data_IF_769809395478
#
_entry.id   IF_769809395478
#
_cell.length_a   1.000
_cell.length_b   1.000
_cell.length_c   1.000
_cell.angle_alpha   90.00
_cell.angle_beta   90.00
_cell.angle_gamma   90.00
#
_symmetry.space_group_name_H-M   'P 1'
#
loop_
_entity.id
_entity.type
_entity.pdbx_description
1 polymer ?
#
# COMPACT_ATOMS: atom_id res chain seq x y z
N UNK A 1 -4.63 17.15 -54.37
CA UNK A 1 -3.87 17.21 -52.84
C UNK A 1 -4.28 15.58 -52.50
N UNK A 2 -3.29 14.89 -52.55
CA UNK A 2 -3.18 13.22 -52.10
C UNK A 2 -3.45 13.62 -50.59
N UNK A 3 -3.94 12.81 -50.01
CA UNK A 3 -4.90 12.66 -48.60
C UNK A 3 -3.44 11.82 -48.23
N UNK A 4 -2.46 11.94 -47.25
CA UNK A 4 -1.55 11.45 -46.86
C UNK A 4 -1.75 10.12 -46.05
N UNK A 5 -1.74 9.11 -47.21
CA UNK A 5 -1.87 7.65 -46.76
C UNK A 5 -1.50 7.29 -45.45
N UNK A 6 -2.23 7.03 -44.21
CA UNK A 6 -2.11 6.80 -42.89
C UNK A 6 -1.45 4.81 -43.16
N UNK A 7 0.44 5.23 -42.53
CA UNK A 7 0.75 4.12 -42.57
C UNK A 7 0.09 3.17 -41.69
N UNK A 8 0.11 1.59 -41.99
CA UNK A 8 -0.54 1.09 -41.03
C UNK A 8 0.91 0.23 -40.51
N UNK A 9 0.52 0.09 -39.22
CA UNK A 9 1.62 -0.38 -38.21
C UNK A 9 1.58 -1.63 -37.26
N UNK A 10 2.54 -2.53 -37.35
CA UNK A 10 1.88 -3.78 -36.94
C UNK A 10 1.95 -3.75 -35.10
N UNK A 11 0.63 -3.56 -34.25
CA UNK A 11 0.50 -3.91 -33.43
C UNK A 11 1.32 -5.02 -32.26
N UNK A 12 1.82 -5.99 -32.70
CA UNK A 12 3.12 -6.40 -32.50
C UNK A 12 4.54 -6.08 -31.82
N UNK A 13 5.07 -5.29 -32.98
CA UNK A 13 6.04 -4.30 -32.98
C UNK A 13 6.32 -3.59 -31.35
N UNK A 14 7.56 -3.53 -31.51
CA UNK A 14 7.68 -2.55 -30.21
C UNK A 14 7.65 -1.01 -30.72
N UNK A 15 7.92 -1.12 -32.37
CA UNK A 15 8.22 0.17 -32.80
C UNK A 15 7.16 1.28 -32.93
N UNK A 16 6.48 1.39 -32.60
CA UNK A 16 4.98 1.58 -31.92
C UNK A 16 5.50 2.75 -30.67
N UNK A 17 6.67 2.27 -29.84
CA UNK A 17 7.34 3.36 -28.35
C UNK A 17 8.16 3.57 -29.09
N UNK A 18 8.54 3.87 -30.38
CA UNK A 18 10.01 4.76 -30.78
C UNK A 18 9.78 6.31 -30.64
N UNK A 19 8.41 6.34 -31.16
CA UNK A 19 7.92 8.27 -31.02
C UNK A 19 8.14 8.31 -29.10
N UNK A 20 7.95 7.68 -28.57
CA UNK A 20 8.65 8.29 -26.88
C UNK A 20 9.61 8.11 -26.70
N UNK A 21 10.62 6.88 -27.15
CA UNK A 21 11.60 6.93 -26.96
C UNK A 21 12.63 7.91 -27.32
N UNK A 22 12.06 8.67 -28.11
CA UNK A 22 12.64 10.21 -29.11
C UNK A 22 12.36 11.31 -28.37
N UNK A 23 11.23 11.02 -27.63
CA UNK A 23 10.45 12.13 -26.58
C UNK A 23 11.28 11.93 -25.35
N UNK A 24 12.27 11.71 -25.02
CA UNK A 24 12.70 11.33 -23.71
C UNK A 24 14.15 12.54 -23.65
N UNK A 25 13.96 13.01 -22.35
CA UNK A 25 15.37 13.81 -22.24
C UNK A 25 16.51 13.43 -22.34
N UNK A 26 17.14 14.11 -22.71
CA UNK A 26 18.90 13.37 -23.22
C UNK A 26 19.63 12.66 -22.31
N UNK A 27 19.69 13.55 -20.63
CA UNK A 27 20.16 12.91 -19.17
C UNK A 27 19.22 11.47 -19.36
N UNK A 28 18.19 11.43 -19.73
CA UNK A 28 17.36 9.62 -18.87
C UNK A 28 17.48 8.60 -20.53
N UNK A 29 17.75 9.83 -21.89
CA UNK A 29 17.78 8.52 -23.12
C UNK A 29 19.72 8.15 -22.46
N UNK A 30 20.56 9.24 -22.46
CA UNK A 30 21.84 8.28 -22.19
C UNK A 30 21.89 7.26 -20.77
N UNK A 31 21.45 7.27 -19.93
CA UNK A 31 21.40 6.19 -19.41
C UNK A 31 20.77 5.06 -19.63
N UNK A 32 20.01 4.96 -20.60
CA UNK A 32 19.40 3.82 -20.96
C UNK A 32 20.45 2.93 -22.29
N UNK A 33 21.05 1.76 -21.98
CA UNK A 33 22.08 0.98 -22.57
C UNK A 33 22.08 0.69 -24.09
N UNK A 34 20.36 0.67 -24.04
CA UNK A 34 20.21 -0.05 -25.34
C UNK A 34 19.61 1.15 -26.35
N UNK A 35 18.61 2.20 -25.86
CA UNK A 35 17.65 3.55 -26.54
C UNK A 35 19.22 4.40 -27.10
N UNK A 36 20.27 4.38 -25.59
CA UNK A 36 21.44 5.20 -26.55
C UNK A 36 21.96 4.84 -27.58
N UNK A 37 22.04 3.96 -28.18
CA UNK A 37 22.12 3.41 -29.25
C UNK A 37 21.61 4.00 -30.66
N UNK A 38 20.77 4.28 -30.23
CA UNK A 38 19.57 4.46 -31.41
C UNK A 38 19.77 6.29 -31.96
N UNK A 39 20.27 6.34 -33.48
CA UNK A 39 20.55 7.34 -34.08
C UNK A 39 19.36 8.34 -33.93
N UNK A 40 19.21 9.64 -33.49
CA UNK A 40 18.70 10.60 -33.75
C UNK A 40 18.19 10.88 -35.06
N UNK A 41 18.38 10.15 -36.34
CA UNK A 41 17.67 10.05 -37.62
C UNK A 41 17.35 8.83 -38.31
N UNK A 42 15.88 9.10 -38.61
CA UNK A 42 15.21 7.54 -38.57
C UNK A 42 15.37 6.92 -40.22
N UNK A 43 16.75 8.00 -40.92
CA UNK A 43 16.92 7.37 -42.31
C UNK A 43 18.46 6.76 -41.83
N UNK A 44 18.87 7.08 -40.51
CA UNK A 44 20.51 6.30 -40.28
C UNK A 44 20.07 5.27 -39.60
N UNK A 45 18.47 4.77 -38.98
CA UNK A 45 17.95 3.82 -38.23
C UNK A 45 17.80 3.26 -39.26
N UNK A 46 17.01 3.17 -40.34
CA UNK A 46 16.39 2.35 -41.75
C UNK A 46 17.53 1.97 -41.92
N UNK A 47 18.39 2.41 -42.19
CA UNK A 47 19.74 2.00 -43.26
C UNK A 47 20.40 0.81 -41.86
N UNK A 48 19.98 0.46 -40.65
CA UNK A 48 20.97 -0.26 -40.06
C UNK A 48 19.58 -2.14 -39.71
N UNK A 49 20.01 -2.93 -40.25
CA UNK A 49 19.38 -3.93 -39.62
C UNK A 49 19.79 -4.58 -38.04
N UNK A 50 20.36 -4.44 -37.83
CA UNK A 50 21.03 -4.41 -36.15
C UNK A 50 19.99 -3.83 -35.57
N UNK A 51 19.83 -2.42 -35.73
CA UNK A 51 19.31 -1.64 -35.33
C UNK A 51 17.83 -1.61 -35.06
N UNK A 52 17.33 -2.48 -36.19
CA UNK A 52 15.98 -2.39 -36.88
C UNK A 52 15.79 -3.67 -35.86
N UNK A 53 16.57 -4.58 -35.60
CA UNK A 53 16.33 -5.62 -34.68
C UNK A 53 16.50 -5.55 -33.26
N UNK A 54 17.03 -4.31 -32.60
CA UNK A 54 17.41 -3.87 -31.44
C UNK A 54 16.03 -3.39 -31.22
N UNK A 55 15.45 -2.50 -31.59
CA UNK A 55 13.88 -1.97 -31.49
C UNK A 55 13.09 -3.14 -30.73
N UNK A 56 12.68 -4.17 -32.06
CA UNK A 56 11.88 -5.44 -31.57
C UNK A 56 12.99 -6.44 -30.28
N UNK A 57 13.64 -5.86 -29.37
CA UNK A 57 14.02 -6.73 -28.34
C UNK A 57 13.31 -6.10 -26.81
N UNK A 58 13.76 -7.36 -26.49
CA UNK A 58 12.55 -7.61 -25.07
C UNK A 58 13.36 -5.92 -24.06
N UNK A 59 15.00 -5.55 -24.06
CA UNK A 59 15.63 -5.33 -23.65
C UNK A 59 15.36 -3.27 -24.21
N UNK A 60 14.57 -3.25 -25.10
CA UNK A 60 14.08 -1.63 -25.83
C UNK A 60 13.01 -1.46 -24.76
N UNK A 61 11.81 -2.72 -25.38
CA UNK A 61 11.22 -2.51 -24.17
C UNK A 61 11.01 -2.09 -22.56
N UNK A 62 11.89 -3.47 -22.38
CA UNK A 62 12.37 -3.20 -20.52
C UNK A 62 12.49 -1.56 -20.70
N UNK A 63 13.84 -0.97 -21.21
CA UNK A 63 13.90 0.37 -21.38
C UNK A 63 13.24 1.32 -21.57
N UNK A 64 12.25 1.67 -22.29
CA UNK A 64 11.29 2.57 -22.70
C UNK A 64 9.84 2.50 -21.63
N UNK A 65 9.83 1.35 -21.27
CA UNK A 65 9.00 0.98 -19.54
C UNK A 65 9.24 2.06 -18.47
N UNK A 66 10.74 1.32 -17.93
CA UNK A 66 11.23 2.05 -17.50
C UNK A 66 11.27 3.53 -16.69
N UNK A 67 11.65 3.76 -18.22
CA UNK A 67 11.60 5.28 -18.63
C UNK A 67 10.50 6.13 -18.67
N UNK A 68 9.54 5.47 -19.43
CA UNK A 68 7.89 5.62 -19.14
C UNK A 68 7.68 6.38 -17.87
N UNK A 69 7.59 4.69 -17.12
CA UNK A 69 7.42 4.71 -15.61
C UNK A 69 8.12 5.85 -14.89
N UNK A 70 8.93 6.02 -15.09
CA UNK A 70 9.64 7.49 -14.15
C UNK A 70 9.55 8.53 -14.38
N UNK A 71 9.02 8.88 -15.63
CA UNK A 71 8.08 10.20 -16.31
C UNK A 71 7.05 10.38 -15.85
N UNK A 72 5.94 8.76 -15.27
CA UNK A 72 4.65 9.10 -15.39
C UNK A 72 4.76 9.52 -13.96
N UNK A 73 5.21 8.35 -12.79
CA UNK A 73 5.43 7.97 -11.25
C UNK A 73 4.92 9.44 -10.42
N UNK A 74 5.94 10.73 -11.03
CA UNK A 74 5.68 11.82 -9.79
C UNK A 74 4.44 12.28 -9.73
N UNK A 75 3.39 12.08 -11.17
CA UNK A 75 2.60 13.06 -11.17
C UNK A 75 1.32 11.98 -10.84
N UNK A 76 0.93 10.95 -10.22
CA UNK A 76 0.23 10.26 -9.57
C UNK A 76 0.27 10.88 -8.28
N UNK A 77 0.90 11.92 -7.52
CA UNK A 77 0.71 12.38 -6.25
C UNK A 77 1.33 11.63 -5.11
N UNK A 78 1.95 10.52 -4.99
CA UNK A 78 2.50 9.83 -4.34
C UNK A 78 4.13 10.24 -3.91
N UNK A 79 4.82 10.08 -2.84
CA UNK A 79 5.67 10.61 -2.11
C UNK A 79 7.38 9.72 -2.94
N UNK A 80 8.17 10.56 -3.08
CA UNK A 80 9.23 9.78 -3.19
C UNK A 80 9.39 8.98 -4.49
N UNK A 81 10.29 8.40 -4.93
CA UNK A 81 10.93 7.79 -6.67
C UNK A 81 9.96 6.32 -6.32
N UNK A 82 9.92 6.36 -7.53
CA UNK A 82 9.18 5.17 -7.99
C UNK A 82 9.65 3.72 -7.20
N UNK A 83 11.09 3.73 -7.44
CA UNK A 83 11.81 2.68 -6.69
C UNK A 83 11.64 2.81 -5.31
N UNK A 84 11.20 3.65 -4.72
CA UNK A 84 10.65 3.39 -3.16
C UNK A 84 9.39 2.46 -2.92
N UNK A 85 9.22 1.74 -3.92
CA UNK A 85 7.45 0.80 -4.09
C UNK A 85 8.09 -0.12 -4.52
N UNK A 86 7.54 -1.38 -4.28
CA UNK A 86 7.37 -2.60 -4.63
C UNK A 86 6.88 -3.01 -6.11
N UNK A 87 6.78 -3.85 -6.71
CA UNK A 87 5.93 -4.39 -8.13
C UNK A 87 4.52 -4.46 -7.91
N UNK A 88 4.63 -5.35 -6.38
CA UNK A 88 3.23 -5.50 -5.69
C UNK A 88 2.31 -3.99 -5.65
N UNK A 89 2.64 -2.56 -5.18
CA UNK A 89 2.11 -1.68 -5.15
C UNK A 89 1.43 -1.70 -6.66
N UNK A 90 -0.16 -0.88 -6.36
CA UNK A 90 -0.85 -0.89 -7.64
C UNK A 90 -0.29 -0.01 -8.72
N UNK A 91 -0.08 1.45 -7.66
CA UNK A 91 0.70 2.87 -8.25
C UNK A 91 2.02 2.60 -9.24
N UNK A 92 2.65 1.43 -8.58
CA UNK A 92 4.22 0.96 -9.63
C UNK A 92 3.36 0.90 -10.80
N UNK A 93 2.77 -0.68 -10.87
CA UNK A 93 1.60 -1.35 -11.93
C UNK A 93 1.86 -0.25 -12.90
N UNK A 94 0.52 1.12 -12.59
CA UNK A 94 0.02 1.77 -13.53
C UNK A 94 1.26 2.55 -14.20
N UNK A 95 2.43 2.53 -13.62
CA UNK A 95 3.13 4.04 -14.15
C UNK A 95 3.96 2.98 -15.00
N UNK A 96 3.57 1.74 -15.06
CA UNK A 96 4.10 0.65 -16.68
C UNK A 96 3.09 1.13 -17.89
N UNK A 97 1.98 1.16 -17.76
CA UNK A 97 0.87 1.27 -18.73
C UNK A 97 1.67 2.01 -19.96
N UNK A 98 2.74 1.52 -20.57
CA UNK A 98 3.05 1.83 -21.64
C UNK A 98 2.22 2.80 -22.83
N UNK A 99 1.48 1.89 -23.51
CA UNK A 99 0.38 2.24 -24.63
C UNK A 99 -0.46 3.79 -24.15
N UNK A 100 -0.46 3.70 -22.41
CA UNK A 100 -1.51 4.76 -22.60
C UNK A 100 -0.28 6.48 -22.09
N UNK A 101 0.50 5.94 -21.78
CA UNK A 101 2.02 6.77 -22.05
C UNK A 101 1.80 7.36 -23.16
N UNK A 102 2.28 6.31 -24.13
CA UNK A 102 2.29 6.66 -25.84
C UNK A 102 1.22 7.36 -26.62
N UNK A 103 -0.25 7.41 -26.24
CA UNK A 103 -1.30 7.39 -26.30
C UNK A 103 -1.56 9.00 -25.75
N UNK A 104 -1.08 9.38 -25.09
CA UNK A 104 -1.26 10.54 -23.86
C UNK A 104 -0.29 12.06 -24.41
N UNK A 105 0.69 11.08 -24.94
CA UNK A 105 2.05 12.28 -25.40
C UNK A 105 1.25 12.56 -26.77
N UNK A 106 1.07 11.20 -27.29
CA UNK A 106 0.61 11.80 -29.29
C UNK A 106 -0.65 12.70 -28.88
N UNK A 107 -1.46 12.70 -28.14
CA UNK A 107 -2.92 13.07 -28.13
C UNK A 107 -2.26 14.79 -27.49
N UNK A 108 -1.51 15.25 -26.91
CA UNK A 108 -0.92 16.83 -26.48
C UNK A 108 -0.19 17.17 -27.19
N UNK A 109 0.48 16.35 -28.11
CA UNK A 109 1.98 16.96 -28.68
C UNK A 109 1.36 17.13 -29.74
N UNK A 110 0.90 15.92 -30.82
CA UNK A 110 1.12 15.26 -31.67
C UNK A 110 1.95 14.06 -31.99
N UNK A 111 3.14 14.04 -31.47
CA UNK A 111 3.89 13.45 -31.27
C UNK A 111 3.91 11.22 -30.89
N UNK A 112 3.17 11.51 -32.35
CA UNK A 112 3.03 9.71 -32.29
C UNK A 112 3.70 9.02 -33.48
N UNK A 113 3.41 7.73 -33.76
CA UNK A 113 4.45 7.19 -34.55
C UNK A 113 3.99 7.28 -36.40
N UNK A 114 2.74 8.06 -36.36
CA UNK A 114 2.87 8.62 -37.66
C UNK A 114 3.43 9.91 -38.19
N UNK A 115 3.50 10.40 -37.24
CA UNK A 115 4.35 11.77 -37.65
C UNK A 115 5.75 11.78 -37.13
N UNK A 116 6.44 11.06 -36.74
CA UNK A 116 7.67 10.38 -36.04
C UNK A 116 8.12 10.31 -37.65
N UNK A 117 7.17 9.25 -38.56
CA UNK A 117 7.19 8.61 -40.20
C UNK A 117 6.93 9.47 -41.07
N UNK A 118 6.38 10.99 -41.22
CA UNK A 118 6.26 11.74 -41.80
C UNK A 118 7.71 12.51 -41.71
N UNK A 119 8.23 12.15 -41.36
CA UNK A 119 9.51 13.45 -41.16
C UNK A 119 10.36 12.65 -42.08
N UNK A 120 11.25 14.10 -42.60
CA UNK A 120 11.82 13.88 -44.32
C UNK A 120 13.08 13.01 -43.52
N UNK A 121 13.37 12.30 -44.85
CA UNK A 121 15.21 11.39 -44.54
C UNK A 121 16.37 12.53 -43.65
N UNK A 122 16.98 12.08 -43.33
CA UNK A 122 18.27 13.09 -42.43
C UNK A 122 17.62 13.80 -41.44
N UNK A 123 16.11 14.19 -41.42
CA UNK A 123 16.14 14.79 -40.16
C UNK A 123 16.38 14.85 -38.87
N UNK A 124 17.26 15.68 -38.23
CA UNK A 124 17.75 14.97 -36.88
C UNK A 124 16.65 15.39 -35.94
N UNK A 125 16.41 14.58 -34.90
CA UNK A 125 15.00 15.12 -33.84
C UNK A 125 15.96 15.24 -32.97
N UNK A 126 15.45 16.51 -32.25
CA UNK A 126 16.03 17.21 -31.31
C UNK A 126 15.79 16.20 -29.90
N UNK A 127 16.26 16.45 -28.31
CA UNK A 127 16.13 16.85 -27.68
C UNK A 127 14.82 17.38 -26.86
N UNK A 128 14.22 17.10 -26.22
CA UNK A 128 13.20 18.04 -25.27
C UNK A 128 13.71 18.36 -24.42
N UNK A 129 13.48 19.05 -24.23
CA UNK A 129 13.69 20.31 -22.65
C UNK A 129 12.94 19.24 -21.61
N UNK A 130 14.08 18.72 -20.33
CA UNK A 130 13.45 18.02 -19.43
C UNK A 130 11.96 18.74 -19.03
N UNK A 131 11.81 20.02 -18.52
CA UNK A 131 10.55 20.60 -17.65
C UNK A 131 9.44 20.07 -18.72
N UNK A 132 9.49 20.95 -19.88
CA UNK A 132 8.57 20.46 -21.03
C UNK A 132 8.07 18.66 -21.13
N UNK A 133 9.18 17.60 -21.05
CA UNK A 133 8.55 16.45 -20.93
C UNK A 133 8.07 16.32 -19.65
N UNK A 134 8.16 16.69 -18.84
CA UNK A 134 7.48 16.56 -17.60
C UNK A 134 6.17 16.92 -17.15
N UNK A 135 5.84 18.39 -17.88
CA UNK A 135 4.98 18.94 -18.47
C UNK A 135 3.75 18.25 -19.26
N UNK A 136 4.29 17.80 -20.21
CA UNK A 136 3.42 16.74 -21.29
C UNK A 136 3.03 15.81 -20.31
N UNK A 137 4.27 14.75 -19.15
CA UNK A 137 3.78 13.78 -18.43
C UNK A 137 2.71 14.10 -17.47
N UNK A 138 2.42 14.89 -17.17
CA UNK A 138 1.66 15.73 -16.05
C UNK A 138 0.53 16.04 -16.38
N UNK A 139 0.29 16.28 -17.57
CA UNK A 139 -0.81 16.35 -18.28
C UNK A 139 -1.53 14.98 -18.76
N UNK A 140 -0.71 13.90 -19.45
CA UNK A 140 -0.79 12.61 -20.05
C UNK A 140 -1.52 12.07 -18.44
N UNK A 141 -0.87 12.11 -17.70
CA UNK A 141 -1.36 11.23 -16.20
C UNK A 141 -2.50 11.92 -16.01
N UNK A 142 -2.72 12.95 -15.61
CA UNK A 142 -3.92 13.62 -15.39
C UNK A 142 -5.07 13.34 -16.20
N UNK A 143 -4.94 13.41 -17.69
CA UNK A 143 -5.76 12.54 -18.90
C UNK A 143 -6.12 10.96 -18.27
N UNK A 144 -5.04 10.59 -18.71
CA UNK A 144 -5.30 9.41 -18.93
C UNK A 144 -5.88 8.92 -17.11
N UNK A 145 -5.93 9.14 -15.94
CA UNK A 145 -6.47 8.90 -14.69
C UNK A 145 -7.80 9.37 -14.78
N UNK A 146 -8.36 10.38 -15.51
CA UNK A 146 -9.65 10.99 -15.57
C UNK A 146 -10.28 10.01 -16.53
N UNK A 147 -9.65 9.42 -17.87
CA UNK A 147 -10.13 8.76 -19.02
C UNK A 147 -10.42 7.47 -18.85
N UNK A 148 -9.52 6.67 -17.86
CA UNK A 148 -9.18 5.10 -16.81
C UNK A 148 -10.44 5.01 -16.14
N UNK A 149 -10.79 6.48 -15.35
CA UNK A 149 -11.37 5.91 -14.08
C UNK A 149 -10.83 5.60 -13.03
N UNK A 150 -9.58 6.17 -12.57
CA UNK A 150 -8.07 5.38 -12.02
C UNK A 150 -8.37 6.39 -10.42
N UNK A 151 -9.11 7.62 -10.10
CA UNK A 151 -9.47 8.27 -9.32
C UNK A 151 -9.42 7.49 -8.20
N UNK A 152 -10.16 6.65 -7.89
CA UNK A 152 -10.78 5.87 -7.09
C UNK A 152 -10.16 4.65 -6.08
N UNK A 153 -9.18 4.33 -7.39
CA UNK A 153 -8.06 3.33 -7.00
C UNK A 153 -6.70 3.70 -6.27
N UNK A 154 -6.80 5.22 -6.86
CA UNK A 154 -5.64 5.89 -6.55
C UNK A 154 -6.10 7.01 -4.95
N UNK A 155 -7.25 6.92 -4.41
CA UNK A 155 -7.35 7.01 -3.29
C UNK A 155 -7.53 6.29 -2.18
N UNK A 156 -7.91 4.76 -2.52
CA UNK A 156 -8.22 3.82 -2.36
C UNK A 156 -6.52 3.54 -1.92
N UNK A 157 -5.68 3.23 -2.57
CA UNK A 157 -3.91 2.99 -2.31
C UNK A 157 -3.50 4.11 -1.46
N UNK A 158 -3.69 5.22 -1.49
CA UNK A 158 -3.39 6.36 -0.46
C UNK A 158 -4.39 6.10 0.82
N UNK A 159 -5.00 5.99 0.82
CA UNK A 159 -6.00 5.47 2.24
C UNK A 159 -5.56 4.67 3.03
N UNK A 160 -5.64 3.41 2.49
CA UNK A 160 -4.93 2.12 2.82
C UNK A 160 -3.65 1.49 1.93
N UNK A 161 -2.83 2.19 2.68
CA UNK A 161 -1.22 1.50 1.85
C UNK A 161 -1.04 0.25 3.14
N UNK A 162 -0.21 -0.63 2.23
CA UNK A 162 0.02 -2.25 2.86
C UNK A 162 1.44 -1.98 3.46
N UNK A 163 1.94 -2.85 4.01
CA UNK A 163 3.85 -2.69 3.88
C UNK A 163 4.62 -3.22 2.89
N UNK A 164 3.66 -4.39 2.16
CA UNK A 164 4.29 -4.90 0.91
C UNK A 164 4.26 -3.89 -0.12
N UNK A 165 3.67 -2.53 -0.23
CA UNK A 165 3.79 -1.77 -1.13
C UNK A 165 5.01 -1.11 -1.30
N UNK A 166 5.88 -1.21 -0.58
CA UNK A 166 7.05 0.04 -0.07
C UNK A 166 8.27 -1.09 -0.05
N UNK A 167 9.54 -0.63 -0.77
CA UNK A 167 10.55 -1.83 -0.82
C UNK A 167 11.20 -1.79 0.64
N UNK A 168 11.75 -2.55 1.32
CA UNK A 168 12.04 -2.94 2.49
C UNK A 168 13.22 -2.15 3.18
N UNK A 169 14.22 -1.19 2.05
CA UNK A 169 15.16 -0.65 2.39
C UNK A 169 14.40 0.91 3.31
N UNK A 170 15.68 1.45 3.66
CA UNK A 170 15.40 2.56 4.30
C UNK A 170 14.94 3.69 3.92
N UNK A 171 13.73 3.89 3.38
CA UNK A 171 12.99 4.97 2.93
C UNK A 171 12.12 6.13 3.56
N UNK A 172 12.14 7.63 3.32
CA UNK A 172 11.55 8.54 4.29
C UNK A 172 9.92 8.16 3.55
N UNK A 173 9.45 7.87 2.77
CA UNK A 173 8.02 6.83 2.21
C UNK A 173 7.61 5.86 3.22
N UNK A 174 8.53 4.91 3.30
CA UNK A 174 8.37 3.80 4.15
C UNK A 174 8.22 4.04 5.80
N UNK A 175 9.17 4.96 6.21
CA UNK A 175 9.03 5.36 7.51
C UNK A 175 7.88 6.09 8.23
N UNK A 176 6.92 6.88 6.76
CA UNK A 176 6.37 7.64 7.13
C UNK A 176 4.67 6.98 7.09
N UNK A 177 4.97 6.18 6.34
CA UNK A 177 3.66 4.71 6.17
C UNK A 177 3.65 4.21 7.54
N UNK A 178 5.37 3.32 8.43
CA UNK A 178 5.09 2.68 9.48
C UNK A 178 4.82 3.61 10.33
N UNK A 179 5.55 4.80 10.83
CA UNK A 179 4.60 5.96 11.67
C UNK A 179 3.18 6.39 11.63
N UNK A 180 2.82 6.64 11.03
CA UNK A 180 1.52 6.37 10.48
C UNK A 180 0.34 5.06 11.31
N UNK A 181 1.01 3.97 10.27
CA UNK A 181 0.16 2.82 11.20
C UNK A 181 0.89 2.37 12.40
N UNK A 182 1.98 2.53 13.01
CA UNK A 182 2.11 2.35 14.46
C UNK A 182 1.51 3.77 15.42
N UNK A 183 1.39 4.28 14.74
CA UNK A 183 0.74 5.83 15.42
C UNK A 183 2.19 6.42 16.44
N UNK A 184 3.75 6.18 16.05
CA UNK A 184 4.25 6.43 16.54
C UNK A 184 4.98 7.76 16.79
N UNK A 185 4.28 8.79 15.82
CA UNK A 185 4.63 10.16 16.23
C UNK A 185 4.15 11.21 17.33
N UNK A 186 3.28 10.53 17.83
CA UNK A 186 2.57 10.58 19.17
C UNK A 186 3.59 10.46 20.70
N UNK A 187 4.12 11.61 20.63
CA UNK A 187 5.10 11.19 21.94
C UNK A 187 4.95 10.33 23.15
N UNK A 188 3.19 10.21 23.27
CA UNK A 188 2.57 9.32 24.61
C UNK A 188 1.89 8.01 23.88
N UNK A 189 1.90 7.32 23.23
CA UNK A 189 2.08 6.53 22.37
C UNK A 189 3.05 5.32 22.45
N UNK A 190 2.76 4.62 23.69
CA UNK A 190 3.49 3.50 23.83
C UNK A 190 2.90 1.81 22.88
N UNK A 191 4.39 2.06 21.53
CA UNK A 191 4.00 0.64 20.73
C UNK A 191 4.01 -0.46 21.50
N UNK A 192 3.13 -1.10 22.09
CA UNK A 192 3.13 -1.97 22.34
C UNK A 192 2.99 -3.50 21.32
N UNK A 193 3.85 -4.73 20.68
CA UNK A 193 3.18 -5.57 19.93
C UNK A 193 2.45 -6.56 20.56
N UNK A 194 1.76 -6.91 19.53
CA UNK A 194 0.42 -7.58 20.06
C UNK A 194 1.32 -9.45 20.50
N UNK A 195 2.03 -9.38 20.31
CA UNK A 195 2.90 -10.81 21.26
C UNK A 195 3.27 -10.20 21.92
N UNK A 196 4.17 -9.40 22.55
CA UNK A 196 4.24 -8.70 23.65
C UNK A 196 3.64 -8.64 24.63
N UNK A 197 2.24 -8.53 24.17
CA UNK A 197 1.36 -8.10 24.50
C UNK A 197 0.63 -9.22 25.57
N UNK A 198 0.35 -10.55 24.50
CA UNK A 198 -0.12 -11.80 24.99
C UNK A 198 0.59 -12.46 25.95
N UNK A 199 2.21 -11.99 25.45
CA UNK A 199 3.02 -12.45 26.27
C UNK A 199 3.30 -12.10 28.10
N UNK A 200 2.56 -11.00 27.77
CA UNK A 200 2.22 -9.63 28.93
C UNK A 200 1.01 -10.67 30.00
N UNK A 201 1.02 -11.58 30.63
CA UNK A 201 -0.05 -12.12 31.27
C UNK A 201 -1.20 -10.73 31.81
N UNK A 202 -0.42 -9.96 32.01
CA UNK A 202 -1.48 -8.67 32.94
C UNK A 202 -1.41 -7.83 31.64
N UNK A 203 -2.10 -7.84 30.83
CA UNK A 203 -2.32 -7.05 29.36
C UNK A 203 -3.70 -6.95 29.65
N UNK A 204 -4.78 -6.64 29.51
CA UNK A 204 -6.06 -6.66 29.49
C UNK A 204 -6.66 -6.99 28.63
N UNK A 205 -5.61 -7.89 27.22
CA UNK A 205 -6.21 -8.03 26.29
C UNK A 205 -7.05 -9.54 26.24
N UNK A 206 -6.90 -10.07 27.37
CA UNK A 206 -7.71 -11.42 27.49
C UNK A 206 -8.94 -11.31 27.94
N UNK A 207 -9.40 -9.62 28.01
CA UNK A 207 -10.71 -9.46 28.51
C UNK A 207 -11.64 -8.89 27.34
N UNK A 208 -12.05 -10.10 26.05
CA UNK A 208 -13.12 -10.10 24.98
C UNK A 208 -14.20 -9.63 25.86
N UNK A 209 -15.01 -8.42 25.88
CA UNK A 209 -16.19 -8.28 26.12
C UNK A 209 -17.43 -9.05 25.03
N UNK A 210 -18.07 -9.44 25.44
CA UNK A 210 -19.15 -10.38 24.67
C UNK A 210 -20.11 -9.49 24.31
N UNK A 211 -20.10 -9.49 22.78
CA UNK A 211 -21.56 -8.74 22.21
C UNK A 211 -22.68 -10.00 22.46
N UNK A 212 -23.48 -10.05 22.63
CA UNK A 212 -24.85 -10.33 22.61
C UNK A 212 -25.14 -11.49 21.44
N UNK A 213 -25.40 -12.51 21.90
CA UNK A 213 -26.22 -13.74 20.96
C UNK A 213 -26.79 -14.92 22.04
N UNK A 214 -27.76 -14.67 21.40
CA UNK A 214 -28.98 -15.66 22.35
C UNK A 214 -29.75 -16.37 23.28
N UNK A 215 -30.69 -15.58 23.48
CA UNK A 215 -31.69 -15.77 24.70
C UNK A 215 -31.72 -17.07 25.08
N UNK A 216 -31.97 -17.61 24.81
CA UNK A 216 -32.10 -19.19 25.55
C UNK A 216 -30.59 -19.81 26.24
N UNK A 217 -29.87 -19.46 25.97
CA UNK A 217 -28.56 -19.69 26.31
C UNK A 217 -28.44 -18.97 28.00
N UNK A 218 -28.94 -17.48 27.69
CA UNK A 218 -29.15 -16.16 29.23
C UNK A 218 -29.61 -16.76 30.12
N UNK A 219 -30.26 -17.56 30.14
CA UNK A 219 -31.24 -17.97 31.50
C UNK A 219 -30.35 -19.34 31.71
N UNK A 220 -30.02 -20.18 31.17
CA UNK A 220 -28.95 -21.50 31.78
C UNK A 220 -27.58 -20.85 32.36
N UNK A 221 -26.72 -19.91 31.67
CA UNK A 221 -26.09 -19.17 31.88
C UNK A 221 -26.02 -18.14 33.57
N UNK A 222 -27.10 -17.84 33.33
CA UNK A 222 -27.37 -16.96 34.87
C UNK A 222 -27.84 -17.85 35.84
N UNK A 223 -28.80 -18.91 35.41
CA UNK A 223 -28.88 -20.07 36.63
C UNK A 223 -27.55 -20.41 37.29
N UNK A 224 -26.94 -21.20 36.60
CA UNK A 224 -25.38 -21.60 36.61
C UNK A 224 -24.55 -20.39 37.37
N UNK A 225 -24.26 -19.14 36.62
CA UNK A 225 -23.66 -18.36 37.66
C UNK A 225 -24.47 -17.92 38.91
N UNK A 226 -25.88 -17.84 38.97
CA UNK A 226 -25.83 -17.63 40.65
C UNK A 226 -26.07 -18.83 41.30
N UNK A 227 -25.95 -20.12 40.57
CA UNK A 227 -25.68 -21.01 41.35
C UNK A 227 -24.10 -21.02 42.23
N UNK A 228 -23.30 -20.70 41.31
CA UNK A 228 -21.66 -20.44 41.63
C UNK A 228 -21.68 -19.35 42.70
N UNK A 229 -22.18 -18.22 42.27
CA UNK A 229 -21.77 -17.07 43.08
C UNK A 229 -22.34 -17.63 45.01
N UNK A 230 -23.52 -18.38 44.94
CA UNK A 230 -24.02 -19.05 45.94
C UNK A 230 -23.40 -20.24 46.98
N UNK A 231 -21.85 -20.63 46.26
CA UNK A 231 -20.72 -21.19 46.85
C UNK A 231 -19.65 -20.58 47.32
N UNK A 232 -19.74 -18.97 46.99
CA UNK A 232 -18.71 -18.24 47.63
C UNK A 232 -18.59 -17.95 48.85
N UNK A 233 -17.89 -17.46 49.31
CA UNK A 233 -17.62 -16.82 50.76
C UNK A 233 -18.23 -15.29 50.89
N UNK A 234 -18.83 -14.75 51.92
CA UNK A 234 -19.09 -13.71 51.87
C UNK A 234 -18.14 -12.34 51.17
N UNK A 235 -16.67 -12.66 51.53
CA UNK A 235 -15.73 -11.51 51.18
C UNK A 235 -15.54 -12.01 49.99
N UNK A 236 -15.70 -13.10 49.16
CA UNK A 236 -15.29 -12.97 47.84
C UNK A 236 -16.47 -12.85 47.18
N UNK A 237 -18.03 -12.75 47.32
CA UNK A 237 -19.05 -12.13 46.75
C UNK A 237 -18.62 -10.50 47.10
N UNK A 238 -18.39 -9.81 47.87
CA UNK A 238 -18.19 -8.76 47.55
C UNK A 238 -17.00 -8.13 47.27
N UNK A 239 -16.29 -9.16 46.80
CA UNK A 239 -14.71 -8.45 45.94
C UNK A 239 -15.67 -8.59 44.64
N UNK A 240 -16.54 -9.63 44.00
CA UNK A 240 -16.90 -9.67 42.51
C UNK A 240 -17.43 -8.84 42.80
N UNK A 241 -19.11 -8.11 43.63
CA UNK A 241 -19.65 -7.34 43.37
C UNK A 241 -19.02 -6.24 42.92
N UNK A 242 -18.04 -5.35 43.84
CA UNK A 242 -17.03 -4.24 43.63
C UNK A 242 -16.15 -4.37 42.21
N UNK A 243 -16.43 -5.54 41.68
CA UNK A 243 -15.68 -5.20 40.70
C UNK A 243 -16.47 -5.23 39.30
N UNK A 244 -17.71 -6.23 39.51
CA UNK A 244 -18.49 -5.47 38.60
C UNK A 244 -19.31 -3.82 38.68
N UNK A 245 -19.13 -2.89 39.72
CA UNK A 245 -19.24 -1.87 40.02
C UNK A 245 -18.00 -1.03 39.09
N UNK A 246 -16.97 -1.62 39.27
CA UNK A 246 -15.80 -0.95 38.22
C UNK A 246 -14.81 -0.46 39.26
N UNK A 247 -14.53 -1.15 40.67
CA UNK A 247 -13.50 -0.82 41.22
C UNK A 247 -12.04 -1.33 41.03
N UNK A 248 -11.13 -0.54 41.53
CA UNK A 248 -10.13 -0.79 41.51
C UNK A 248 -9.25 -2.28 42.33
N UNK A 249 -8.56 -3.08 42.06
CA UNK A 249 -8.06 -3.91 43.50
C UNK A 249 -7.56 -3.24 44.33
N UNK A 250 -6.98 -2.30 44.35
CA UNK A 250 -6.68 -0.98 44.99
C UNK A 250 -8.04 -0.43 46.08
N UNK A 251 -8.92 0.18 45.74
CA UNK A 251 -10.43 0.63 46.24
C UNK A 251 -10.71 -0.61 46.85
N UNK A 252 -10.98 -1.66 45.94
CA UNK A 252 -11.24 -2.94 47.10
C UNK A 252 -10.84 -3.08 47.95
N UNK A 253 -9.27 -3.19 48.38
CA UNK A 253 -8.55 -3.44 49.53
C UNK A 253 -8.73 -2.75 50.86
N UNK A 254 -9.16 -1.35 49.96
CA UNK A 254 -9.58 -0.20 51.01
C UNK A 254 -11.25 -0.20 51.94
N UNK A 255 -11.83 -0.98 50.86
CA UNK A 255 -13.11 -1.10 51.20
C UNK A 255 -13.09 -1.81 52.53
N UNK A 256 -12.35 -3.21 51.93
CA UNK A 256 -12.52 -4.44 52.96
C UNK A 256 -11.69 -4.66 53.79
N UNK A 257 -11.30 -3.18 54.01
CA UNK A 257 -9.87 -3.41 54.79
C UNK A 257 -8.77 -4.53 54.85
N UNK A 258 -8.20 -4.65 53.83
CA UNK A 258 -7.12 -5.72 53.45
C UNK A 258 -5.69 -4.35 53.31
N UNK A 259 -4.61 -4.87 53.91
CA UNK A 259 -3.16 -4.23 53.90
C UNK A 259 -2.75 -3.81 53.18
N UNK A 260 -3.46 -4.39 51.90
CA UNK A 260 -2.86 -4.41 50.03
C UNK A 260 -3.36 -4.78 49.04
N UNK A 261 -3.68 -4.47 48.21
CA UNK A 261 -4.81 -5.34 47.31
C UNK A 261 -3.89 -6.16 46.44
N UNK A 262 -2.59 -6.86 47.07
CA UNK A 262 -2.10 -8.39 46.50
C UNK A 262 -3.21 -9.06 47.60
N UNK A 263 -3.62 -8.55 48.36
CA UNK A 263 -4.58 -9.87 49.02
C UNK A 263 -6.00 -9.90 48.44
N UNK A 264 -6.42 -9.05 47.75
CA UNK A 264 -7.58 -8.97 46.63
C UNK A 264 -6.91 -9.88 45.74
N UNK A 265 -6.48 -9.79 45.05
CA UNK A 265 -5.95 -10.73 43.83
C UNK A 265 -5.89 -11.94 44.26
N UNK A 266 -4.97 -12.42 45.57
CA UNK A 266 -5.11 -13.97 46.00
C UNK A 266 -6.20 -14.53 46.26
N UNK A 267 -7.37 -13.72 46.41
CA UNK A 267 -8.91 -14.22 46.48
C UNK A 267 -9.39 -14.44 45.22
N UNK A 268 -9.04 -13.42 43.98
CA UNK A 268 -9.62 -13.17 43.04
C UNK A 268 -9.00 -14.44 42.02
N UNK A 269 -8.15 -14.72 42.22
CA UNK A 269 -7.17 -16.25 41.68
C UNK A 269 -8.11 -17.65 42.32
N UNK A 270 -8.18 -17.49 43.11
CA UNK A 270 -8.83 -18.76 44.04
C UNK A 270 -10.21 -18.65 43.99
N UNK A 271 -11.06 -17.50 43.91
CA UNK A 271 -12.40 -17.35 43.21
C UNK A 271 -12.12 -18.36 41.63
N UNK A 272 -11.46 -17.80 40.46
CA UNK A 272 -11.30 -18.22 39.46
C UNK A 272 -10.62 -19.57 39.06
N UNK A 273 -10.12 -20.13 40.23
CA UNK A 273 -9.65 -21.41 40.00
C UNK A 273 -10.67 -22.62 40.66
N UNK A 274 -11.86 -22.21 41.37
CA UNK A 274 -13.16 -22.56 42.16
C UNK A 274 -14.20 -22.79 41.04
N UNK A 275 -13.85 -21.22 39.82
CA UNK A 275 -14.62 -21.04 39.08
C UNK A 275 -14.73 -22.76 37.71
N UNK A 276 -13.29 -22.57 37.61
CA UNK A 276 -13.14 -23.42 36.39
C UNK A 276 -13.40 -24.59 36.83
N UNK A 277 -13.11 -25.02 38.75
CA UNK A 277 -13.48 -26.69 39.09
C UNK A 277 -14.93 -26.65 38.88
N UNK A 278 -15.77 -25.84 39.26
CA UNK A 278 -17.26 -25.77 39.19
C UNK A 278 -17.56 -25.80 37.78
N UNK A 279 -17.26 -25.50 36.74
CA UNK A 279 -17.47 -26.21 35.28
C UNK A 279 -17.45 -27.53 35.06
N UNK A 280 -15.70 -27.92 35.40
CA UNK A 280 -15.42 -29.79 35.32
C UNK A 280 -16.39 -30.37 35.94
N UNK A 281 -16.70 -29.93 37.05
CA UNK A 281 -18.02 -30.66 38.16
C UNK A 281 -19.54 -31.05 37.60
N UNK A 282 -19.59 -29.57 37.34
CA UNK A 282 -21.29 -29.36 36.79
C UNK A 282 -21.37 -29.98 35.07
N UNK A 283 -20.51 -30.66 34.92
CA UNK A 283 -20.75 -31.02 33.06
C UNK A 283 -21.04 -30.75 31.55
N UNK A 284 -20.54 -29.16 31.88
CA UNK A 284 -20.54 -28.59 30.53
C UNK A 284 -19.04 -28.96 29.62
#
# INVERSE_FOLDING_TARGET
>A
MNDPSLVQFPYDSNIRYLPLAYFLPEDLFAQCPTLRRLPRDLAALAASEELISLIDSDQFLKEIMDAAASLAFPHFGFGGWKEHYTGWCPIWRLSYALPLWVKGVEQITGWGVQALFRLPPHTPIPFFQPEYVSEVFSLAVKRVVEEQGWQPVLDVVREIPCDEDFESWDTNVRKDFLRKWYHTRSKRVQTVSLEACIEDENSGIHEIAEASGDFTEQVEAEDFCQRFKATLSEKDMAILELRVEGHTYEEIADKLGYKNHSGVVKRMEAIKKRFIQYEKEAGC
#
